data_IF_673400055176
#
_entry.id   IF_673400055176
#
_cell.length_a   1.000
_cell.length_b   1.000
_cell.length_c   1.000
_cell.angle_alpha   90.00
_cell.angle_beta   90.00
_cell.angle_gamma   90.00
#
_symmetry.space_group_name_H-M   'P 1'
#
loop_
_entity.id
_entity.type
_entity.pdbx_description
1 polymer ?
#
# COMPACT_ATOMS: atom_id res chain seq x y z
N UNK A 1 -15.14 -6.37 -10.53
CA UNK A 1 -14.24 -6.36 -8.87
C UNK A 1 -13.09 -7.17 -9.09
N UNK A 2 -12.03 -6.26 -8.55
CA UNK A 2 -10.83 -7.29 -9.00
C UNK A 2 -10.94 -8.58 -7.51
N UNK A 3 -10.25 -9.34 -7.34
CA UNK A 3 -10.06 -10.43 -6.81
C UNK A 3 -9.19 -9.45 -5.36
N UNK A 4 -9.92 -9.56 -4.26
CA UNK A 4 -9.31 -8.60 -2.72
C UNK A 4 -7.66 -9.34 -2.43
N UNK A 5 -6.59 -8.39 -2.02
CA UNK A 5 -5.66 -9.13 -1.66
C UNK A 5 -4.58 -10.15 -2.83
N UNK A 6 -5.34 -10.05 -3.90
CA UNK A 6 -4.73 -11.13 -4.96
C UNK A 6 -3.90 -10.31 -6.13
N UNK A 7 -4.97 -8.82 -6.78
CA UNK A 7 -4.80 -8.33 -7.56
C UNK A 7 -5.39 -6.55 -7.26
N UNK A 8 -4.32 -6.10 -7.43
CA UNK A 8 -3.84 -4.55 -7.12
C UNK A 8 -3.74 -3.92 -8.79
N UNK A 9 -3.93 -2.54 -8.84
CA UNK A 9 -3.72 -0.99 -9.63
C UNK A 9 -2.26 -0.42 -9.62
N UNK A 10 -1.44 -0.41 -10.49
CA UNK A 10 -0.35 -0.56 -10.88
C UNK A 10 -0.40 1.07 -10.41
N UNK A 11 0.34 1.81 -9.60
CA UNK A 11 0.57 3.09 -9.27
C UNK A 11 0.89 3.89 -10.61
N UNK A 12 1.21 3.70 -11.33
CA UNK A 12 2.39 4.05 -12.30
C UNK A 12 1.93 4.27 -13.69
N UNK A 13 1.20 2.95 -14.21
CA UNK A 13 0.73 3.21 -15.54
C UNK A 13 -1.29 2.92 -14.89
N UNK A 14 -1.38 2.68 -13.89
CA UNK A 14 -3.06 2.47 -13.74
C UNK A 14 -3.47 0.87 -14.55
N UNK A 15 -2.71 0.24 -14.81
CA UNK A 15 -3.30 -1.01 -15.28
C UNK A 15 -3.11 -2.13 -14.24
N UNK A 16 -3.79 -3.41 -14.10
CA UNK A 16 -4.15 -4.36 -13.41
C UNK A 16 -2.52 -5.02 -13.41
N UNK A 17 -2.32 -5.45 -11.76
CA UNK A 17 -1.71 -6.19 -11.56
C UNK A 17 -2.52 -7.66 -11.06
N UNK A 18 -2.37 -8.60 -12.20
CA UNK A 18 -3.23 -10.07 -12.12
C UNK A 18 -3.02 -10.69 -10.53
N UNK A 19 -1.53 -10.43 -10.13
CA UNK A 19 -1.00 -11.51 -9.05
C UNK A 19 -0.01 -10.82 -8.38
N UNK A 20 0.01 -10.80 -6.98
CA UNK A 20 0.89 -10.18 -5.97
C UNK A 20 2.57 -10.39 -6.65
N UNK A 21 2.67 -11.74 -7.62
CA UNK A 21 3.98 -12.00 -8.44
C UNK A 21 4.34 -11.28 -9.00
N UNK A 22 3.51 -10.44 -9.67
CA UNK A 22 3.36 -9.52 -11.04
C UNK A 22 3.88 -8.00 -10.56
N UNK A 23 3.70 -7.70 -9.15
CA UNK A 23 3.84 -6.50 -8.72
C UNK A 23 5.04 -6.37 -7.69
N UNK A 24 5.50 -5.02 -7.81
CA UNK A 24 6.56 -4.94 -6.79
C UNK A 24 5.92 -3.41 -5.67
N UNK A 25 6.86 -3.82 -4.50
CA UNK A 25 6.16 -2.40 -3.73
C UNK A 25 7.56 -1.52 -3.35
N UNK A 26 7.33 -0.39 -4.04
CA UNK A 26 8.79 0.59 -4.41
C UNK A 26 8.80 1.21 -2.86
N UNK A 27 9.98 1.99 -2.15
CA UNK A 27 10.28 2.61 -1.57
C UNK A 27 11.18 4.03 -1.25
N UNK A 28 11.41 5.05 -0.82
CA UNK A 28 12.88 5.49 -0.82
C UNK A 28 13.36 5.42 1.14
N UNK A 29 14.35 5.81 1.05
CA UNK A 29 14.82 5.98 2.71
C UNK A 29 15.96 7.15 2.40
N UNK A 30 15.51 7.57 4.19
CA UNK A 30 16.02 8.82 4.34
C UNK A 30 17.31 8.54 5.66
N UNK A 31 18.20 8.83 5.86
CA UNK A 31 19.48 8.52 6.73
C UNK A 31 20.59 8.45 6.20
N UNK A 32 21.03 7.95 7.60
CA UNK A 32 22.47 7.95 7.71
C UNK A 32 22.88 6.38 8.20
N UNK A 33 21.66 6.31 8.75
CA UNK A 33 21.59 4.31 9.73
C UNK A 33 20.33 3.57 9.10
N UNK A 34 21.02 2.64 8.20
CA UNK A 34 20.33 1.77 8.03
C UNK A 34 19.41 1.06 9.23
N UNK A 35 19.39 1.11 10.36
CA UNK A 35 18.00 0.81 11.68
C UNK A 35 17.23 2.20 11.53
N UNK A 36 17.70 3.19 11.79
CA UNK A 36 16.96 4.58 11.89
C UNK A 36 16.60 5.00 10.91
N UNK A 37 17.21 4.62 9.55
CA UNK A 37 16.50 5.03 8.34
C UNK A 37 14.54 5.45 8.05
N UNK A 38 14.47 6.97 7.59
CA UNK A 38 12.71 6.91 7.48
C UNK A 38 12.59 6.43 6.09
N UNK A 39 11.29 5.55 6.13
CA UNK A 39 11.15 5.37 4.78
C UNK A 39 9.68 6.13 4.35
N UNK A 40 9.97 6.45 3.39
CA UNK A 40 8.35 7.21 2.71
C UNK A 40 8.34 6.51 1.08
N UNK A 41 7.48 7.41 0.15
CA UNK A 41 7.10 7.27 -0.96
C UNK A 41 6.34 5.57 -1.65
N UNK A 42 5.95 5.25 -0.72
CA UNK A 42 5.30 4.12 -1.04
C UNK A 42 4.51 4.26 -2.21
N UNK A 43 5.06 2.90 -3.27
CA UNK A 43 4.27 2.64 -4.72
C UNK A 43 4.19 0.85 -4.73
N UNK A 44 3.11 0.97 -5.07
CA UNK A 44 2.74 -0.44 -6.01
C UNK A 44 3.00 -0.56 -7.09
N UNK A 45 3.65 -1.33 -7.81
CA UNK A 45 3.96 -1.43 -9.37
C UNK A 45 3.87 -2.81 -9.91
N UNK A 46 4.06 -2.66 -11.53
CA UNK A 46 4.45 -3.98 -11.81
C UNK A 46 5.75 -4.07 -12.23
N UNK A 47 6.31 -5.56 -11.82
CA UNK A 47 7.66 -5.52 -11.75
C UNK A 47 7.95 -5.85 -13.41
N UNK A 48 8.06 -4.72 -13.38
CA UNK A 48 8.25 -4.21 -15.00
C UNK A 48 9.43 -3.04 -14.82
N UNK A 49 10.72 -2.74 -15.49
CA UNK A 49 11.22 -1.40 -15.82
C UNK A 49 10.41 -0.45 -15.94
N UNK A 50 9.76 -0.81 -16.79
CA UNK A 50 8.73 0.56 -17.19
C UNK A 50 7.46 1.33 -16.37
N UNK A 51 7.81 0.48 -15.41
CA UNK A 51 6.52 0.88 -14.25
C UNK A 51 7.09 1.12 -13.46
N UNK A 52 8.78 1.27 -13.39
CA UNK A 52 8.80 1.76 -11.75
C UNK A 52 9.05 3.17 -11.58
N UNK A 53 8.66 3.82 -10.39
CA UNK A 53 8.84 4.97 -10.15
C UNK A 53 9.97 5.57 -9.73
N UNK A 54 11.03 4.71 -8.80
CA UNK A 54 12.64 4.93 -8.50
C UNK A 54 13.61 4.45 -9.11
N UNK A 55 13.27 4.19 -10.65
CA UNK A 55 14.33 3.47 -11.49
C UNK A 55 16.11 3.88 -11.01
N UNK A 56 17.09 3.09 -10.50
CA UNK A 56 18.46 3.19 -10.45
C UNK A 56 18.92 3.67 -11.58
N UNK A 57 20.02 5.07 -11.62
CA UNK A 57 20.40 5.79 -10.76
C UNK A 57 19.77 6.66 -10.00
N UNK A 58 18.62 6.99 -11.05
CA UNK A 58 17.91 8.49 -11.28
C UNK A 58 17.63 8.86 -9.34
N UNK A 59 17.13 7.62 -8.50
CA UNK A 59 16.79 7.64 -7.43
C UNK A 59 17.79 6.79 -6.32
N UNK A 60 18.88 7.62 -6.09
CA UNK A 60 20.09 6.81 -5.39
C UNK A 60 18.94 6.54 -3.33
N UNK A 61 19.39 5.36 -3.04
CA UNK A 61 18.18 4.77 -2.14
C UNK A 61 16.52 4.22 -2.28
N UNK A 62 16.42 4.13 -3.44
CA UNK A 62 15.03 3.50 -3.93
C UNK A 62 15.26 2.19 -3.19
N UNK A 63 14.28 1.19 -2.99
CA UNK A 63 14.41 -0.04 -2.35
C UNK A 63 12.77 -0.37 -3.05
N UNK A 64 12.95 -1.85 -3.66
CA UNK A 64 12.08 -2.76 -3.84
C UNK A 64 11.54 -4.16 -3.20
N UNK A 65 10.65 -4.57 -2.89
CA UNK A 65 10.59 -6.22 -2.80
C UNK A 65 9.25 -6.21 -3.30
N UNK A 66 9.25 -7.92 -3.71
CA UNK A 66 7.91 -8.40 -4.40
C UNK A 66 6.99 -7.81 -3.47
N UNK A 67 6.08 -7.88 -3.94
CA UNK A 67 4.62 -7.25 -3.58
C UNK A 67 3.87 -8.56 -2.91
N UNK A 68 4.42 -9.97 -3.28
CA UNK A 68 4.27 -11.24 -2.63
C UNK A 68 4.38 -11.25 -1.15
N UNK A 69 5.34 -10.41 -1.00
CA UNK A 69 5.89 -10.24 0.55
C UNK A 69 5.23 -9.06 1.48
N UNK A 70 4.16 -8.81 0.55
CA UNK A 70 3.25 -7.76 1.89
C UNK A 70 1.78 -7.87 1.77
N UNK A 71 1.70 -9.64 1.77
CA UNK A 71 0.41 -9.99 1.74
C UNK A 71 0.08 -11.16 2.60
N UNK A 72 -1.29 -11.14 3.21
CA UNK A 72 -1.36 -12.32 4.02
C UNK A 72 -0.49 -12.65 5.15
N UNK A 73 -0.31 -13.28 6.24
CA UNK A 73 0.24 -13.38 7.54
C UNK A 73 1.56 -12.85 7.42
N UNK A 74 2.50 -13.25 6.30
CA UNK A 74 3.93 -12.43 6.18
C UNK A 74 3.70 -11.26 5.92
N UNK A 75 2.81 -10.99 5.54
CA UNK A 75 3.01 -9.35 4.69
C UNK A 75 2.68 -8.34 6.30
N UNK A 76 1.42 -8.86 7.32
CA UNK A 76 1.48 -7.82 8.64
C UNK A 76 2.71 -8.27 9.28
N UNK A 77 3.70 -8.86 9.02
CA UNK A 77 4.72 -8.87 9.84
C UNK A 77 6.32 -7.66 9.21
N UNK A 78 6.04 -7.70 7.97
CA UNK A 78 6.75 -6.67 7.04
C UNK A 78 6.39 -5.59 7.05
N UNK A 79 5.19 -5.15 7.04
CA UNK A 79 4.87 -4.00 7.32
C UNK A 79 4.68 -3.27 8.31
N UNK A 80 4.79 -4.22 9.73
CA UNK A 80 5.05 -3.36 10.95
C UNK A 80 6.53 -3.10 10.95
N UNK A 81 7.73 -3.99 10.75
CA UNK A 81 8.78 -3.44 10.47
C UNK A 81 9.41 -2.31 9.90
N UNK A 82 8.33 -1.74 8.43
CA UNK A 82 8.31 0.19 8.31
C UNK A 82 7.98 0.88 9.61
N UNK A 83 7.29 0.19 11.08
CA UNK A 83 6.92 0.88 12.18
C UNK A 83 8.09 0.58 13.15
N UNK A 84 8.20 -0.40 13.50
CA UNK A 84 9.57 -0.74 14.39
C UNK A 84 10.18 -2.29 14.04
N UNK A 85 11.17 -2.24 14.37
CA UNK A 85 12.23 -3.75 13.95
C UNK A 85 11.50 -4.22 15.73
N UNK A 86 11.21 -3.56 16.57
CA UNK A 86 11.04 -4.20 17.66
C UNK A 86 12.33 -3.99 18.63
N UNK A 87 11.89 -4.51 20.07
CA UNK A 87 12.95 -4.02 21.24
C UNK A 87 13.94 -4.97 20.62
N UNK A 88 13.91 -6.01 19.91
CA UNK A 88 14.78 -7.32 19.98
C UNK A 88 15.91 -7.04 18.98
N UNK A 89 15.98 -6.26 18.25
CA UNK A 89 16.58 -5.48 17.23
C UNK A 89 17.09 -3.94 17.52
N UNK A 90 16.13 -3.13 17.59
CA UNK A 90 15.94 -2.17 18.17
C UNK A 90 16.24 -1.34 19.52
N UNK A 91 17.43 -1.27 20.02
CA UNK A 91 17.52 -1.03 21.25
C UNK A 91 16.77 0.03 21.62
N UNK A 92 17.29 1.17 20.93
CA UNK A 92 16.67 2.94 21.22
C UNK A 92 15.51 2.96 20.60
N UNK A 93 14.08 3.14 21.14
CA UNK A 93 13.04 3.24 20.19
C UNK A 93 12.94 4.78 19.42
N UNK A 94 13.24 5.51 18.57
CA UNK A 94 13.07 6.79 18.17
C UNK A 94 11.81 6.79 17.01
N UNK A 95 11.05 6.09 17.94
CA UNK A 95 9.43 6.20 16.39
C UNK A 95 9.30 5.78 15.49
N UNK A 96 7.89 5.81 14.79
CA UNK A 96 8.03 4.73 13.38
C UNK A 96 8.82 5.18 12.52
N UNK A 97 9.50 4.20 11.95
CA UNK A 97 10.68 4.55 10.58
C UNK A 97 9.54 5.03 9.38
N UNK A 98 8.41 5.56 9.60
CA UNK A 98 8.08 6.09 8.31
C UNK A 98 7.86 7.52 8.58
N UNK A 99 8.41 8.53 7.17
CA UNK A 99 8.17 9.91 7.48
C UNK A 99 6.40 10.24 7.19
N UNK A 100 5.67 9.68 7.01
CA UNK A 100 4.28 9.98 6.80
C UNK A 100 3.78 9.10 7.08
N UNK A 101 2.77 8.91 7.97
CA UNK A 101 2.13 7.71 8.98
C UNK A 101 0.79 7.66 7.79
N UNK A 102 0.31 8.71 7.19
CA UNK A 102 -1.22 8.39 6.51
C UNK A 102 -0.78 8.14 5.18
N UNK A 103 0.45 8.29 4.50
CA UNK A 103 0.98 7.50 2.93
C UNK A 103 1.07 6.16 3.81
N UNK A 104 1.63 5.57 4.78
CA UNK A 104 1.77 4.36 5.10
C UNK A 104 0.41 3.70 5.94
N UNK A 105 -0.66 4.35 6.42
CA UNK A 105 -1.33 3.38 6.73
C UNK A 105 -2.14 3.32 5.03
N UNK A 106 -2.21 4.15 4.11
CA UNK A 106 -2.91 3.79 2.80
C UNK A 106 -2.22 2.58 2.34
N UNK A 107 -0.78 2.16 2.37
CA UNK A 107 0.06 1.14 1.67
C UNK A 107 -0.66 0.23 2.55
N UNK A 108 -0.95 0.30 3.71
CA UNK A 108 -1.45 -0.39 4.87
C UNK A 108 -2.95 -1.48 4.39
N UNK A 109 -4.26 -0.27 4.26
CA UNK A 109 -5.19 -0.26 4.01
C UNK A 109 -5.53 -1.56 2.62
N UNK A 110 -4.75 -0.85 1.41
CA UNK A 110 -4.06 -1.86 0.21
C UNK A 110 -3.89 -2.87 0.53
N UNK A 111 -2.84 -3.46 1.15
CA UNK A 111 -2.74 -4.89 1.26
C UNK A 111 -3.18 -5.87 2.18
N UNK A 112 -4.47 -5.29 3.33
CA UNK A 112 -4.21 -5.80 4.61
C UNK A 112 -6.04 -5.90 4.41
N UNK A 113 -6.79 -4.66 3.51
CA UNK A 113 -8.10 -4.29 3.87
C UNK A 113 -8.80 -5.24 2.47
N UNK A 114 -9.67 -6.14 2.68
CA UNK A 114 -10.14 -6.95 1.53
C UNK A 114 -10.99 -5.56 0.77
N UNK A 115 -11.13 -5.48 -0.95
CA UNK A 115 -11.88 -4.28 -1.95
C UNK A 115 -11.15 -2.88 -1.33
N UNK A 116 -10.66 -2.57 -0.26
CA UNK A 116 -9.93 -1.08 -0.38
C UNK A 116 -9.09 -0.50 -1.39
N UNK A 117 -8.31 -1.38 -2.34
CA UNK A 117 -7.76 -1.34 -3.54
C UNK A 117 -8.79 -0.89 -4.71
N UNK A 118 -9.56 -1.29 -4.87
CA UNK A 118 -11.01 -1.02 -5.64
C UNK A 118 -11.31 0.21 -5.56
N UNK A 119 -11.43 0.32 -3.90
CA UNK A 119 -12.48 1.04 -3.82
C UNK A 119 -11.71 2.54 -3.58
N UNK A 120 -10.41 2.61 -3.39
CA UNK A 120 -9.97 4.16 -3.89
C UNK A 120 -9.82 4.96 -5.50
N UNK A 121 -9.96 3.80 -6.44
CA UNK A 121 -10.36 4.17 -7.47
C UNK A 121 -11.14 5.08 -7.80
N UNK A 122 -12.10 5.06 -6.83
CA UNK A 122 -13.68 6.02 -7.08
C UNK A 122 -13.34 7.16 -6.02
N UNK A 123 -12.03 7.20 -5.49
CA UNK A 123 -11.76 8.40 -4.72
C UNK A 123 -12.65 9.76 -4.44
N UNK A 124 -13.11 10.29 -6.08
CA UNK A 124 -13.73 11.24 -6.32
C UNK A 124 -15.01 11.25 -6.48
N UNK A 125 -15.53 10.41 -6.14
CA UNK A 125 -17.14 10.01 -6.07
C UNK A 125 -16.99 9.22 -4.61
N UNK A 126 -16.40 9.29 -3.75
CA UNK A 126 -16.94 8.09 -2.87
C UNK A 126 -17.71 8.88 -1.48
N UNK A 127 -17.50 10.21 -1.49
CA UNK A 127 -17.98 11.53 -0.94
C UNK A 127 -19.57 10.97 -1.41
N UNK A 128 -19.82 10.96 -2.33
CA UNK A 128 -21.11 10.62 -2.87
C UNK A 128 -22.09 9.22 -2.61
N UNK A 129 -21.78 7.93 -2.12
CA UNK A 129 -21.73 7.14 -2.07
C UNK A 129 -22.76 6.80 -0.75
N UNK A 130 -23.87 6.65 -0.82
CA UNK A 130 -25.21 6.17 0.13
C UNK A 130 -24.18 5.56 1.53
N UNK A 131 -23.25 4.42 0.72
CA UNK A 131 -22.70 3.60 1.76
C UNK A 131 -21.28 4.67 2.68
N UNK A 132 -21.19 6.29 2.10
CA UNK A 132 -19.86 6.59 2.83
C UNK A 132 -20.39 7.05 4.21
N UNK A 133 -19.52 6.25 4.95
CA UNK A 133 -19.65 7.17 6.54
C UNK A 133 -18.38 7.33 6.93
N UNK A 134 -18.09 8.42 7.85
CA UNK A 134 -17.32 9.26 8.59
C UNK A 134 -17.11 8.64 9.79
N UNK A 135 -16.69 6.93 10.26
CA UNK A 135 -16.48 6.39 10.98
C UNK A 135 -15.26 5.49 10.14
N UNK A 136 -15.21 4.24 11.76
CA UNK A 136 -14.59 3.06 11.19
C UNK A 136 -15.12 2.02 10.38
N UNK A 137 -15.99 1.85 10.67
CA UNK A 137 -17.05 1.10 9.91
C UNK A 137 -16.88 1.36 7.93
N UNK A 138 -16.51 2.34 7.83
CA UNK A 138 -16.39 2.75 6.69
C UNK A 138 -15.30 1.80 6.02
N UNK A 139 -14.27 1.24 7.20
CA UNK A 139 -13.14 0.57 6.23
C UNK A 139 -13.72 -1.40 6.44
N UNK A 140 -14.99 -1.61 6.73
CA UNK A 140 -15.22 -3.07 6.62
C UNK A 140 -15.78 -3.32 5.11
N UNK A 141 -15.24 -4.60 4.93
CA UNK A 141 -15.58 -5.38 3.57
C UNK A 141 -16.79 -5.31 3.26
N UNK A 142 -17.95 -5.39 3.81
CA UNK A 142 -18.89 -5.38 3.41
C UNK A 142 -19.52 -4.37 3.23
N UNK A 143 -19.23 -2.63 3.40
CA UNK A 143 -19.66 -1.39 3.51
C UNK A 143 -17.79 -1.36 2.17
N UNK A 144 -16.81 -1.55 1.93
CA UNK A 144 -16.21 -1.13 0.93
C UNK A 144 -16.87 -2.16 -0.37
N UNK A 145 -17.35 -3.49 -0.08
CA UNK A 145 -17.93 -3.84 -1.51
C UNK A 145 -19.35 -3.61 -1.52
N UNK A 146 -20.12 -2.53 -1.22
CA UNK A 146 -21.16 -2.11 -1.56
C UNK A 146 -21.01 -1.08 -2.20
N UNK A 147 -19.83 0.34 -1.75
CA UNK A 147 -19.67 1.12 -2.58
C UNK A 147 -18.98 0.58 -3.81
N UNK A 148 -18.40 -0.60 -3.88
CA UNK A 148 -17.94 -1.14 -5.52
C UNK A 148 -19.04 -1.27 -5.95
N UNK A 149 -20.02 -2.02 -5.70
CA UNK A 149 -21.47 -2.43 -6.44
C UNK A 149 -22.28 -0.99 -6.94
N UNK A 150 -22.37 0.02 -6.25
CA UNK A 150 -22.53 1.29 -6.23
C UNK A 150 -22.17 1.76 -7.51
N UNK A 151 -21.04 2.48 -7.57
CA UNK A 151 -20.13 3.09 -8.05
C UNK A 151 -19.78 2.29 -9.50
N UNK A 152 -19.38 1.00 -9.99
CA UNK A 152 -19.68 0.07 -11.05
C UNK A 152 -20.39 0.56 -11.82
N UNK A 153 -21.26 0.49 -11.44
CA UNK A 153 -22.79 0.39 -12.33
C UNK A 153 -22.55 1.74 -13.52
N UNK A 154 -22.38 2.76 -12.85
CA UNK A 154 -22.59 4.21 -13.37
C UNK A 154 -21.24 4.39 -14.06
N UNK A 155 -20.36 3.09 -14.77
CA UNK A 155 -19.52 3.08 -15.71
C UNK A 155 -20.05 3.56 -17.84
#
# INVERSE_FOLDING_TARGET
>A
MLEPLKQFICDKCGGLIESPRDGWVEWLEQGDDTMYNSQYGFKIVHANPKCYFYPDPQYPGSLSSPLEYFVGERGYSQLLCFLDLGPFIMKDYKGPRVKDMREFVELMRRLTLPYYEEVRQYAKRLRTSEHFVADDSFYSPETLKAIIQELSQDR
#
